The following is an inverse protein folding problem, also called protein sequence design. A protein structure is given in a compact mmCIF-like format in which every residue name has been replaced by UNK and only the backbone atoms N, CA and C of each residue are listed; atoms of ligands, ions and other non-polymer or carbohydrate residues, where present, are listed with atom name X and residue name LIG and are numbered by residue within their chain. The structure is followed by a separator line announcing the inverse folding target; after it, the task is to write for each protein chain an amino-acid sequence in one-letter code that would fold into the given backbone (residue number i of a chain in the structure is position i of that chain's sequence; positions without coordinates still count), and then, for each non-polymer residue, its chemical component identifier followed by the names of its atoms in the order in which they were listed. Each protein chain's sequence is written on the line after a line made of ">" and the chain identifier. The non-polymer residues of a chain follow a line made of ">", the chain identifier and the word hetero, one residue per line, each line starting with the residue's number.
data_IF_479670093440
#
_entry.id   IF_479670093440
#
_cell.length_a   1.000
_cell.length_b   1.000
_cell.length_c   1.000
_cell.angle_alpha   90.00
_cell.angle_beta   90.00
_cell.angle_gamma   90.00
#
_symmetry.space_group_name_H-M   'P 1'
#
loop_
_entity.id
_entity.type
_entity.pdbx_description
1 polymer ?
#
# COMPACT_ATOMS: atom_id res chain seq x y z
N UNK A 1 -24.07 -27.69 -27.06
CA UNK A 1 -22.99 -27.89 -26.32
C UNK A 1 -21.84 -27.30 -27.28
N UNK A 2 -20.49 -26.89 -26.17
CA UNK A 2 -19.62 -26.80 -26.05
C UNK A 2 -19.03 -25.20 -25.32
N UNK A 3 -18.78 -25.38 -24.02
CA UNK A 3 -18.32 -24.63 -23.55
C UNK A 3 -16.85 -24.67 -23.49
N UNK A 4 -15.93 -23.90 -24.01
CA UNK A 4 -14.35 -23.51 -24.31
C UNK A 4 -14.11 -22.96 -23.39
N UNK A 5 -14.03 -23.58 -21.59
CA UNK A 5 -13.08 -23.24 -20.76
C UNK A 5 -11.85 -23.00 -20.68
N UNK A 6 -10.78 -21.83 -21.56
CA UNK A 6 -9.35 -22.11 -21.73
C UNK A 6 -9.30 -21.11 -20.25
N UNK A 7 -9.29 -21.41 -19.53
CA UNK A 7 -8.48 -20.36 -18.48
C UNK A 7 -7.07 -20.86 -18.53
N UNK A 8 -6.38 -20.08 -19.06
CA UNK A 8 -5.26 -19.83 -19.57
C UNK A 8 -4.23 -19.08 -18.09
N UNK A 9 -4.22 -19.69 -17.38
CA UNK A 9 -3.86 -18.42 -16.06
C UNK A 9 -2.06 -18.53 -16.49
N UNK A 10 -2.29 -16.82 -17.01
CA UNK A 10 -0.91 -16.75 -17.48
C UNK A 10 -0.69 -15.69 -15.96
N UNK A 11 1.13 -16.55 -15.63
CA UNK A 11 1.54 -16.12 -14.10
C UNK A 11 2.58 -15.25 -14.26
N UNK A 12 2.71 -14.13 -15.51
CA UNK A 12 3.65 -13.14 -16.16
C UNK A 12 3.51 -12.36 -15.10
N UNK A 13 4.47 -11.53 -14.37
CA UNK A 13 4.34 -10.94 -13.64
C UNK A 13 5.64 -10.07 -14.57
N UNK A 14 4.97 -8.81 -15.05
CA UNK A 14 6.07 -7.50 -14.99
C UNK A 14 6.18 -6.64 -13.96
N UNK A 15 7.78 -6.62 -13.56
CA UNK A 15 8.31 -5.78 -12.71
C UNK A 15 8.25 -4.41 -12.74
N UNK A 16 7.88 -3.18 -12.20
CA UNK A 16 7.90 -2.09 -12.65
C UNK A 16 9.54 -1.36 -12.94
N UNK A 17 9.71 -0.99 -14.25
CA UNK A 17 10.89 -0.49 -14.71
C UNK A 17 12.14 0.40 -13.02
N UNK A 18 13.28 0.31 -13.01
CA UNK A 18 14.12 0.76 -11.92
C UNK A 18 13.72 2.16 -11.94
N UNK A 19 13.50 2.94 -12.96
CA UNK A 19 13.33 4.30 -12.38
C UNK A 19 11.82 4.82 -11.92
N UNK A 20 10.95 4.04 -12.31
CA UNK A 20 9.60 3.79 -11.47
C UNK A 20 9.73 3.08 -9.92
N UNK A 21 10.44 2.24 -9.60
CA UNK A 21 11.08 1.96 -8.80
C UNK A 21 11.83 2.98 -8.17
N UNK A 22 12.79 3.92 -8.25
CA UNK A 22 13.04 5.07 -7.52
C UNK A 22 12.19 6.44 -7.14
N UNK A 23 11.19 6.44 -8.25
CA UNK A 23 9.99 7.43 -7.75
C UNK A 23 9.28 6.80 -6.84
N UNK A 24 8.99 5.65 -6.91
CA UNK A 24 7.88 4.98 -5.96
C UNK A 24 7.98 5.70 -4.13
N UNK A 25 7.04 6.40 -3.81
CA UNK A 25 6.81 6.44 -2.53
C UNK A 25 7.17 5.32 -1.41
N UNK A 26 6.88 4.11 -2.12
CA UNK A 26 7.39 2.91 -1.00
C UNK A 26 8.90 2.60 -1.84
N UNK A 27 9.89 1.90 -1.32
CA UNK A 27 11.00 1.10 -1.74
C UNK A 27 10.90 0.02 -1.90
N UNK A 28 9.73 -0.49 -2.72
CA UNK A 28 9.88 -1.94 -3.36
C UNK A 28 8.58 -2.70 -1.99
N UNK A 29 8.78 -3.78 -2.46
CA UNK A 29 7.94 -5.04 -1.90
C UNK A 29 7.86 -4.98 -0.25
N UNK A 30 9.08 -4.91 0.02
CA UNK A 30 9.28 -5.12 1.96
C UNK A 30 9.11 -3.97 2.35
N UNK A 31 9.27 -2.55 2.08
CA UNK A 31 8.84 -1.23 3.06
C UNK A 31 7.40 -1.56 2.37
N UNK A 32 6.67 -1.72 1.48
CA UNK A 32 5.11 -1.81 1.85
C UNK A 32 4.46 -3.09 2.50
N UNK A 33 5.65 -4.04 2.97
CA UNK A 33 5.14 -5.01 3.64
C UNK A 33 5.52 -4.80 5.15
N UNK A 34 5.90 -4.15 5.37
CA UNK A 34 6.72 -3.21 6.71
C UNK A 34 5.47 -2.19 7.39
N UNK A 35 4.98 -1.28 6.33
CA UNK A 35 3.66 -0.41 6.07
C UNK A 35 2.78 -1.04 6.68
N UNK A 36 2.68 -2.51 6.10
CA UNK A 36 1.07 -2.95 6.05
C UNK A 36 1.15 -4.01 7.32
N UNK A 37 2.18 -4.33 8.10
CA UNK A 37 2.88 -5.21 9.06
C UNK A 37 2.50 -3.62 10.64
N UNK A 38 2.69 -2.56 9.67
CA UNK A 38 2.97 -1.58 10.54
C UNK A 38 1.16 -1.46 11.31
N UNK A 39 0.46 -0.80 9.85
CA UNK A 39 -0.68 -0.86 10.14
C UNK A 39 -1.77 -1.65 10.98
N UNK A 40 -1.24 -3.15 10.49
CA UNK A 40 -2.18 -3.81 11.12
C UNK A 40 -1.43 -4.28 12.29
N UNK A 41 -0.44 -4.40 13.14
CA UNK A 41 -0.16 -4.03 14.24
C UNK A 41 -0.74 -2.81 15.38
N UNK A 42 -0.61 -1.63 14.74
CA UNK A 42 -1.29 -0.69 14.94
C UNK A 42 -1.71 0.73 14.06
N UNK A 43 -2.85 -0.27 13.39
CA UNK A 43 -4.44 0.80 12.77
C UNK A 43 -4.30 2.46 12.96
N UNK A 44 -4.28 2.57 14.32
CA UNK A 44 -5.36 3.94 14.69
C UNK A 44 -3.73 4.85 14.92
N UNK A 45 -2.56 4.65 14.88
CA UNK A 45 -1.32 4.98 15.39
C UNK A 45 -0.93 5.71 14.02
N UNK A 46 -1.15 4.58 13.56
CA UNK A 46 -0.23 4.70 11.73
C UNK A 46 -1.03 5.57 11.20
N UNK A 47 -2.79 5.25 11.49
CA UNK A 47 -3.61 6.79 10.72
C UNK A 47 -3.73 8.10 11.78
N UNK A 48 -3.04 7.94 12.74
CA UNK A 48 -2.94 8.84 13.51
C UNK A 48 -1.86 9.77 12.53
N UNK A 49 -0.79 8.81 12.79
CA UNK A 49 0.52 10.31 12.33
C UNK A 49 0.59 10.32 10.91
N UNK A 50 0.16 9.67 10.13
CA UNK A 50 -0.61 10.12 8.81
C UNK A 50 -1.09 11.48 8.64
N UNK A 51 -2.48 11.19 9.13
CA UNK A 51 -3.13 12.60 9.19
C UNK A 51 -1.99 13.45 9.64
N UNK A 52 -1.18 13.38 10.40
CA UNK A 52 -0.72 14.67 11.11
C UNK A 52 0.03 15.07 10.12
N UNK A 53 0.67 14.29 9.41
CA UNK A 53 1.94 14.51 8.52
C UNK A 53 1.41 15.40 7.12
N UNK A 54 0.14 14.29 6.73
CA UNK A 54 -0.48 15.10 5.50
C UNK A 54 -1.37 15.73 4.86
N UNK A 55 -2.08 15.82 6.39
CA UNK A 55 -2.89 16.84 6.53
C UNK A 55 -2.82 17.70 6.85
N UNK A 56 -2.91 19.28 6.56
CA UNK A 56 -2.89 21.11 7.10
C UNK A 56 -3.97 20.71 8.08
N UNK A 57 -4.13 20.74 9.46
CA UNK A 57 -4.97 20.80 10.49
C UNK A 57 -4.99 21.97 10.92
N UNK A 58 -6.76 22.76 10.79
CA UNK A 58 -6.51 24.18 11.14
C UNK A 58 -6.40 24.08 12.86
N UNK A 59 -7.05 22.75 13.30
CA UNK A 59 -7.33 22.34 15.13
C UNK A 59 -6.75 21.05 15.13
N UNK A 60 -5.39 20.24 15.45
CA UNK A 60 -5.03 18.91 15.56
C UNK A 60 -5.95 18.18 16.61
N UNK A 61 -6.49 16.95 16.13
CA UNK A 61 -7.05 16.03 16.68
C UNK A 61 -6.30 14.98 17.28
N UNK A 62 -7.08 14.73 18.87
CA UNK A 62 -6.58 14.32 19.80
C UNK A 62 -6.99 12.76 20.34
N UNK A 63 -7.38 12.32 19.01
CA UNK A 63 -8.57 10.76 19.59
C UNK A 63 -8.96 9.89 18.23
N UNK A 64 -7.84 9.06 18.13
CA UNK A 64 -8.42 7.64 17.05
C UNK A 64 -9.35 6.97 17.49
N UNK A 65 -9.68 5.92 16.58
CA UNK A 65 -10.81 4.77 16.97
C UNK A 65 -9.93 3.69 16.47
#
# INVERSE_FOLDING_TARGET
>A
MSTIESVLKETRSFAPIDAFRQNATLSGMEAYNTVCERANNDYEGFWADLARELLSWHKPFTRTF
#
